data_IF_178219577634
#
_entry.id   IF_178219577634
#
_cell.length_a   1.000
_cell.length_b   1.000
_cell.length_c   1.000
_cell.angle_alpha   90.00
_cell.angle_beta   90.00
_cell.angle_gamma   90.00
#
_symmetry.space_group_name_H-M   'P 1'
#
loop_
_entity.id
_entity.type
_entity.pdbx_description
1 polymer ?
#
# COMPACT_ATOMS: atom_id res chain seq x y z
N UNK A 1 -26.06 -60.99 -46.52
CA UNK A 1 -26.47 -59.62 -46.90
C UNK A 1 -25.84 -58.28 -46.00
N UNK A 2 -24.42 -57.33 -46.10
CA UNK A 2 -24.51 -56.68 -44.62
C UNK A 2 -24.31 -55.38 -45.89
N UNK A 3 -25.45 -54.49 -45.65
CA UNK A 3 -25.69 -53.28 -46.17
C UNK A 3 -24.93 -52.62 -45.69
N UNK A 4 -23.70 -51.77 -46.47
CA UNK A 4 -22.97 -50.38 -45.99
C UNK A 4 -23.87 -49.64 -45.32
N UNK A 5 -24.12 -49.03 -44.52
CA UNK A 5 -24.79 -48.27 -43.97
C UNK A 5 -23.92 -46.81 -44.37
N UNK A 6 -24.68 -46.10 -45.30
CA UNK A 6 -23.35 -44.88 -46.25
C UNK A 6 -23.44 -43.27 -45.09
N UNK A 7 -22.44 -42.96 -45.19
CA UNK A 7 -22.10 -41.54 -44.50
C UNK A 7 -23.46 -40.79 -43.91
N UNK A 8 -24.11 -40.40 -44.45
CA UNK A 8 -25.38 -39.69 -43.98
C UNK A 8 -25.91 -40.82 -43.14
N UNK A 9 -26.13 -41.55 -42.79
CA UNK A 9 -26.87 -42.56 -41.71
C UNK A 9 -25.84 -42.61 -40.28
N UNK A 10 -24.46 -42.86 -40.81
CA UNK A 10 -23.27 -42.15 -39.49
C UNK A 10 -23.52 -41.05 -39.04
N UNK A 11 -23.88 -39.61 -40.37
CA UNK A 11 -24.03 -38.61 -39.53
C UNK A 11 -25.09 -38.24 -38.52
N UNK A 12 -26.44 -39.14 -39.41
CA UNK A 12 -27.50 -39.25 -38.25
C UNK A 12 -27.54 -39.53 -36.52
N UNK A 13 -26.08 -41.01 -36.88
CA UNK A 13 -26.02 -41.41 -35.24
C UNK A 13 -25.01 -40.75 -34.47
N UNK A 14 -24.13 -40.14 -35.11
CA UNK A 14 -23.32 -39.39 -34.26
C UNK A 14 -23.90 -37.73 -33.87
N UNK A 15 -24.84 -37.53 -34.52
CA UNK A 15 -25.77 -36.31 -33.64
C UNK A 15 -26.43 -36.72 -32.84
N UNK A 16 -27.03 -38.34 -33.09
CA UNK A 16 -27.89 -39.23 -31.91
C UNK A 16 -27.18 -38.68 -30.20
N UNK A 17 -25.82 -39.31 -31.00
CA UNK A 17 -25.00 -39.63 -29.78
C UNK A 17 -24.34 -38.52 -28.97
N UNK A 18 -24.01 -37.59 -30.00
CA UNK A 18 -23.62 -36.21 -29.47
C UNK A 18 -25.09 -35.39 -28.56
N UNK A 19 -26.15 -35.70 -29.11
CA UNK A 19 -27.43 -35.34 -28.35
C UNK A 19 -27.47 -36.03 -27.08
N UNK A 20 -27.30 -37.55 -26.39
CA UNK A 20 -27.48 -37.81 -25.85
C UNK A 20 -26.45 -37.81 -24.47
N UNK A 21 -25.01 -37.56 -25.15
CA UNK A 21 -24.20 -36.86 -24.27
C UNK A 21 -24.19 -35.92 -24.38
N UNK A 22 -24.57 -34.71 -24.50
CA UNK A 22 -25.02 -33.06 -24.57
C UNK A 22 -26.00 -33.47 -22.79
N UNK A 23 -27.31 -34.55 -23.34
CA UNK A 23 -28.12 -34.38 -22.23
C UNK A 23 -27.65 -34.51 -20.70
N UNK A 24 -26.83 -35.67 -20.93
CA UNK A 24 -25.93 -36.41 -19.66
C UNK A 24 -25.36 -35.81 -18.94
N UNK A 25 -24.84 -34.46 -19.52
CA UNK A 25 -23.74 -33.09 -19.40
C UNK A 25 -23.70 -32.03 -19.05
N UNK A 26 -26.22 -32.04 -19.27
CA UNK A 26 -26.27 -31.27 -19.13
C UNK A 26 -26.66 -30.08 -17.52
N UNK A 27 -25.91 -31.05 -16.56
CA UNK A 27 -25.93 -29.93 -15.42
C UNK A 27 -25.19 -29.62 -15.15
N UNK A 28 -23.80 -29.10 -15.79
CA UNK A 28 -22.18 -29.13 -15.64
C UNK A 28 -22.36 -27.74 -16.30
N UNK A 29 -22.57 -26.85 -17.42
CA UNK A 29 -23.05 -25.31 -17.66
C UNK A 29 -24.08 -24.65 -17.53
N UNK A 30 -23.90 -24.14 -16.30
CA UNK A 30 -24.58 -22.85 -15.82
C UNK A 30 -24.34 -22.04 -16.78
N UNK A 31 -24.69 -20.93 -18.14
CA UNK A 31 -24.40 -20.29 -18.10
C UNK A 31 -24.59 -19.09 -17.05
N UNK A 32 -23.19 -17.91 -16.63
CA UNK A 32 -23.26 -17.01 -15.86
C UNK A 32 -24.56 -16.18 -16.37
N UNK A 33 -25.26 -16.39 -15.84
CA UNK A 33 -27.10 -14.84 -15.75
C UNK A 33 -25.57 -13.80 -15.71
N UNK A 34 -26.04 -12.92 -16.79
CA UNK A 34 -25.41 -11.73 -17.39
C UNK A 34 -26.48 -10.90 -16.17
N UNK A 35 -26.02 -10.50 -15.36
CA UNK A 35 -26.63 -9.67 -14.19
C UNK A 35 -26.74 -8.59 -15.61
N UNK A 36 -27.28 -8.12 -15.67
CA UNK A 36 -27.84 -6.91 -16.06
C UNK A 36 -28.82 -5.97 -15.74
N UNK A 37 -27.22 -5.57 -14.23
CA UNK A 37 -27.90 -4.63 -13.31
C UNK A 37 -28.07 -3.16 -14.51
N UNK A 38 -29.19 -2.87 -14.87
CA UNK A 38 -29.77 -1.82 -15.08
C UNK A 38 -29.67 -1.07 -13.96
N UNK A 39 -28.60 -0.05 -14.15
CA UNK A 39 -28.42 1.31 -12.81
C UNK A 39 -29.35 2.32 -13.93
N UNK A 40 -30.48 2.05 -13.42
CA UNK A 40 -31.42 3.13 -13.68
C UNK A 40 -30.81 4.26 -12.57
N UNK A 41 -30.63 5.58 -12.71
CA UNK A 41 -30.04 6.61 -11.97
C UNK A 41 -31.17 6.76 -11.16
N UNK A 42 -31.29 6.06 -9.59
CA UNK A 42 -31.86 6.19 -8.68
C UNK A 42 -32.17 7.73 -8.61
N UNK A 43 -33.89 8.41 -9.05
CA UNK A 43 -33.70 9.83 -8.69
C UNK A 43 -33.88 9.55 -6.99
N UNK A 44 -33.85 10.43 -6.45
CA UNK A 44 -33.48 10.43 -5.01
C UNK A 44 -34.91 10.56 -4.35
N UNK A 45 -36.05 9.62 -5.00
CA UNK A 45 -37.42 9.99 -4.46
C UNK A 45 -38.00 8.79 -3.87
N UNK A 46 -36.78 7.18 -4.66
CA UNK A 46 -37.37 5.96 -4.81
C UNK A 46 -36.77 5.63 -2.66
N UNK A 47 -37.86 4.88 -2.11
CA UNK A 47 -37.59 4.40 -1.04
C UNK A 47 -36.51 3.47 -0.83
N UNK A 48 -35.66 3.39 0.22
CA UNK A 48 -34.35 3.23 0.71
C UNK A 48 -34.69 1.28 0.62
N UNK A 49 -33.90 0.75 -0.30
CA UNK A 49 -34.87 -0.73 0.06
C UNK A 49 -34.16 -1.37 1.07
N UNK A 50 -35.54 -1.50 2.11
CA UNK A 50 -35.31 -2.01 3.10
C UNK A 50 -33.82 -2.54 3.59
N UNK A 51 -33.46 -3.76 3.12
CA UNK A 51 -31.55 -3.98 3.35
C UNK A 51 -30.65 -3.20 3.73
N UNK A 52 -30.69 -1.79 2.53
CA UNK A 52 -30.23 -0.70 2.75
C UNK A 52 -30.22 -0.29 3.79
N UNK A 53 -31.30 0.54 4.63
CA UNK A 53 -32.08 1.20 5.40
C UNK A 53 -31.61 0.51 6.53
N UNK A 54 -31.86 -0.91 6.31
CA UNK A 54 -31.67 -1.70 8.13
C UNK A 54 -29.60 -1.57 8.17
N UNK A 55 -28.99 -1.46 7.09
CA UNK A 55 -27.71 -1.68 7.45
C UNK A 55 -26.97 -0.48 7.41
N UNK A 56 -27.33 0.84 6.75
CA UNK A 56 -27.82 2.17 7.41
C UNK A 56 -27.64 2.32 8.97
N UNK A 57 -29.13 1.87 9.40
CA UNK A 57 -29.64 2.35 10.72
C UNK A 57 -28.49 1.50 11.76
N UNK A 58 -27.56 0.06 11.32
CA UNK A 58 -26.99 -1.12 11.77
C UNK A 58 -25.35 0.11 12.27
N UNK A 59 -25.40 0.41 10.85
CA UNK A 59 -23.76 1.37 10.50
C UNK A 59 -24.21 3.10 11.39
N UNK A 60 -24.88 3.70 11.79
CA UNK A 60 -25.46 4.63 12.13
C UNK A 60 -25.53 4.37 13.54
N UNK A 61 -26.23 3.44 14.14
CA UNK A 61 -26.00 3.04 15.97
C UNK A 61 -25.05 2.30 16.13
N UNK A 62 -23.82 2.36 15.05
CA UNK A 62 -22.47 1.86 15.99
C UNK A 62 -22.88 0.38 16.31
N UNK A 63 -23.94 -0.34 15.65
CA UNK A 63 -23.92 -1.86 16.17
C UNK A 63 -23.22 -2.34 15.22
N UNK A 64 -22.34 -2.49 14.04
CA UNK A 64 -21.45 -2.64 13.00
C UNK A 64 -20.11 -2.63 13.98
N UNK A 65 -19.40 -2.48 15.52
CA UNK A 65 -18.31 -2.37 15.91
C UNK A 65 -17.94 -3.45 15.00
N UNK A 66 -16.36 -3.82 14.30
CA UNK A 66 -15.51 -4.85 13.97
C UNK A 66 -15.15 -5.47 14.93
N UNK A 67 -15.71 -5.99 15.94
CA UNK A 67 -15.20 -7.21 16.75
C UNK A 67 -14.47 -8.27 16.33
N UNK A 68 -14.67 -8.44 15.16
CA UNK A 68 -14.15 -9.70 14.49
C UNK A 68 -12.75 -9.43 13.85
N UNK A 69 -12.51 -8.16 13.87
CA UNK A 69 -10.72 -7.70 13.75
C UNK A 69 -9.92 -8.14 14.67
N UNK A 70 -9.85 -8.07 16.02
CA UNK A 70 -9.81 -9.18 17.41
C UNK A 70 -9.26 -10.29 17.14
N UNK A 71 -10.96 -10.80 16.40
CA UNK A 71 -10.03 -12.45 16.55
C UNK A 71 -9.50 -13.06 15.29
N UNK A 72 -9.21 -12.11 13.87
CA UNK A 72 -8.41 -12.21 13.43
C UNK A 72 -6.52 -12.22 14.14
N UNK A 73 -6.28 -11.48 14.97
CA UNK A 73 -5.57 -11.03 15.31
C UNK A 73 -5.09 -12.45 16.23
N UNK A 74 -6.24 -12.53 17.74
CA UNK A 74 -5.82 -14.05 18.34
C UNK A 74 -6.14 -15.11 17.79
N UNK A 75 -6.64 -15.35 16.86
CA UNK A 75 -6.42 -16.65 15.96
C UNK A 75 -5.23 -16.53 15.07
N UNK A 76 -4.39 -15.65 14.79
CA UNK A 76 -3.77 -15.86 13.54
C UNK A 76 -2.67 -17.08 13.62
N UNK A 77 -1.92 -17.96 14.24
CA UNK A 77 -1.32 -18.74 14.83
C UNK A 77 -1.82 -19.78 13.99
N UNK A 78 -2.94 -20.30 14.99
CA UNK A 78 -3.42 -21.33 14.21
C UNK A 78 -4.10 -20.94 12.68
N UNK A 79 -4.54 -19.88 12.34
CA UNK A 79 -5.03 -20.00 10.99
C UNK A 79 -3.38 -20.13 9.91
N UNK A 80 -2.66 -19.51 10.32
CA UNK A 80 -1.08 -19.58 9.91
C UNK A 80 -0.69 -21.22 9.81
N UNK A 81 -0.49 -21.86 10.95
CA UNK A 81 -0.38 -23.44 11.16
C UNK A 81 -1.24 -24.46 10.04
N UNK A 82 -2.79 -23.97 10.00
CA UNK A 82 -3.37 -24.14 8.85
C UNK A 82 -3.13 -24.43 7.73
N UNK A 83 -2.73 -22.61 6.85
CA UNK A 83 -2.33 -22.54 6.19
C UNK A 83 -1.65 -22.76 5.70
N UNK A 84 -0.32 -22.75 6.09
CA UNK A 84 1.07 -22.43 5.60
C UNK A 84 2.04 -23.12 7.21
N UNK A 85 1.80 -24.17 7.48
CA UNK A 85 2.20 -25.26 8.75
C UNK A 85 4.22 -24.71 8.95
N UNK A 86 4.79 -24.73 7.92
CA UNK A 86 5.98 -24.13 7.69
C UNK A 86 6.94 -22.88 7.89
N UNK A 87 5.61 -21.76 8.46
CA UNK A 87 5.65 -20.88 8.84
C UNK A 87 5.15 -20.35 10.03
N UNK A 88 4.65 -21.58 10.81
CA UNK A 88 4.06 -21.32 12.00
C UNK A 88 5.53 -20.88 13.47
N UNK A 89 4.88 -20.04 14.16
CA UNK A 89 6.00 -19.58 15.09
C UNK A 89 7.07 -18.37 14.41
N UNK A 90 7.30 -17.82 13.49
CA UNK A 90 8.17 -17.32 12.73
C UNK A 90 7.82 -16.08 11.82
N UNK A 91 6.30 -15.67 12.50
CA UNK A 91 5.49 -14.58 11.86
C UNK A 91 4.32 -14.26 12.82
N UNK A 92 5.09 -13.19 13.27
CA UNK A 92 3.57 -12.41 14.32
C UNK A 92 2.63 -11.22 13.48
N UNK A 93 1.15 -11.68 13.96
CA UNK A 93 0.41 -10.67 13.45
C UNK A 93 0.69 -9.30 14.66
N UNK A 94 0.46 -7.89 13.64
CA UNK A 94 0.92 -6.86 14.97
C UNK A 94 -0.29 -6.08 14.72
N UNK A 95 -0.88 -5.81 13.14
CA UNK A 95 -2.07 -4.76 13.66
C UNK A 95 -3.53 -5.13 12.38
N UNK A 96 -4.30 -5.25 12.32
CA UNK A 96 -5.39 -5.28 11.58
C UNK A 96 -6.09 -4.44 11.72
N UNK A 97 -6.40 -4.03 10.16
CA UNK A 97 -7.15 -2.18 10.10
C UNK A 97 -8.70 -2.93 9.58
N UNK A 98 -9.77 -3.17 10.11
CA UNK A 98 -10.91 -3.48 9.80
C UNK A 98 -11.93 -3.02 8.92
N UNK A 99 -11.28 -1.57 8.78
CA UNK A 99 -11.76 -0.61 7.52
C UNK A 99 -11.01 -1.49 6.04
N UNK A 100 -10.48 -1.53 5.79
CA UNK A 100 -9.67 -1.70 4.60
C UNK A 100 -9.04 -3.05 4.52
N UNK A 101 -9.97 -4.29 5.53
CA UNK A 101 -9.40 -5.40 5.29
C UNK A 101 -7.64 -5.75 5.63
N UNK A 102 -6.99 -4.78 6.12
CA UNK A 102 -5.62 -4.95 6.01
C UNK A 102 -5.15 -5.70 7.22
N UNK A 103 -4.25 -6.97 7.14
CA UNK A 103 -3.63 -7.73 8.47
C UNK A 103 -2.29 -7.16 8.22
N UNK A 104 -1.48 -6.19 8.96
CA UNK A 104 0.25 -6.02 9.26
C UNK A 104 0.54 -7.53 9.76
N UNK A 105 1.90 -7.52 9.38
CA UNK A 105 2.29 -9.06 9.74
C UNK A 105 3.89 -9.00 9.93
N UNK A 106 4.48 -8.91 11.03
CA UNK A 106 6.25 -8.94 10.50
C UNK A 106 6.81 -10.42 11.10
N UNK A 107 7.68 -11.08 9.84
CA UNK A 107 8.39 -11.67 9.62
C UNK A 107 9.55 -12.01 10.96
N UNK A 108 10.13 -13.08 10.83
CA UNK A 108 11.48 -13.63 11.93
C UNK A 108 12.38 -13.37 11.07
N UNK A 109 12.58 -13.38 9.67
CA UNK A 109 13.79 -13.26 8.45
C UNK A 109 13.34 -13.01 7.05
N UNK A 110 14.12 -11.95 6.77
CA UNK A 110 13.47 -11.84 5.00
C UNK A 110 13.31 -12.92 3.98
N UNK A 111 13.63 -14.21 4.39
CA UNK A 111 13.41 -15.45 3.49
C UNK A 111 11.96 -15.96 4.02
N UNK A 112 11.09 -15.93 5.05
CA UNK A 112 10.11 -15.85 5.67
C UNK A 112 9.36 -14.94 5.52
N UNK A 113 9.70 -13.91 5.49
CA UNK A 113 8.59 -12.77 4.42
C UNK A 113 8.13 -12.84 3.10
N UNK A 114 9.47 -13.22 2.00
CA UNK A 114 9.23 -13.70 0.93
C UNK A 114 8.20 -14.58 0.74
N UNK A 115 8.46 -16.13 1.69
CA UNK A 115 7.42 -17.02 1.35
C UNK A 115 5.98 -16.74 2.08
N UNK A 116 6.01 -16.32 2.94
CA UNK A 116 4.36 -15.22 3.32
C UNK A 116 3.83 -14.08 1.98
N UNK A 117 4.61 -13.35 1.69
CA UNK A 117 4.22 -12.33 0.41
C UNK A 117 3.81 -13.89 -0.47
N UNK A 118 4.44 -14.93 -0.93
CA UNK A 118 4.05 -16.01 -1.84
C UNK A 118 2.59 -16.52 -1.57
N UNK A 119 3.10 -16.73 -0.01
CA UNK A 119 1.35 -17.51 0.35
C UNK A 119 0.31 -16.98 0.92
N UNK A 120 0.50 -15.53 0.60
CA UNK A 120 -0.80 -14.65 0.83
C UNK A 120 -1.93 -14.98 0.58
N UNK A 121 -2.34 -15.04 -0.50
CA UNK A 121 -3.36 -15.78 -1.38
C UNK A 121 -4.09 -16.72 -0.03
N UNK A 122 -3.75 -17.73 -0.27
CA UNK A 122 -3.61 -18.83 1.08
C UNK A 122 -3.97 -18.79 1.89
N UNK A 123 -2.94 -17.80 2.69
CA UNK A 123 -3.48 -17.23 4.27
C UNK A 123 -4.76 -16.28 4.40
N UNK A 124 -5.05 -15.69 3.42
CA UNK A 124 -6.21 -14.65 3.40
C UNK A 124 -7.23 -16.08 3.11
N UNK A 125 -7.78 -16.43 2.11
CA UNK A 125 -8.69 -17.21 1.96
C UNK A 125 -8.66 -18.11 3.49
N UNK A 126 -7.78 -18.53 4.12
CA UNK A 126 -7.81 -19.91 5.64
C UNK A 126 -8.69 -18.95 6.55
N UNK A 127 -7.73 -17.31 6.80
CA UNK A 127 -8.36 -16.12 7.45
C UNK A 127 -9.89 -16.06 7.50
N UNK A 128 -10.29 -15.99 6.23
CA UNK A 128 -11.76 -15.28 6.53
C UNK A 128 -12.90 -17.09 6.05
N UNK A 129 -12.03 -18.17 6.25
CA UNK A 129 -12.87 -19.28 6.49
C UNK A 129 -13.44 -19.27 7.89
N UNK A 130 -12.33 -18.95 8.75
CA UNK A 130 -12.11 -19.30 10.19
C UNK A 130 -12.22 -18.13 10.61
N UNK A 131 -12.34 -17.35 10.43
CA UNK A 131 -12.72 -16.02 11.08
C UNK A 131 -14.06 -15.12 10.78
N UNK A 132 -15.41 -15.36 11.02
CA UNK A 132 -16.65 -15.21 10.35
C UNK A 132 -16.60 -13.84 10.69
N UNK A 133 -16.64 -12.74 9.52
CA UNK A 133 -16.77 -11.40 9.52
C UNK A 133 -15.26 -10.52 9.78
N UNK A 134 -14.04 -11.36 9.60
CA UNK A 134 -12.52 -10.78 9.81
C UNK A 134 -11.96 -10.34 8.56
N UNK A 135 -12.89 -10.30 7.56
CA UNK A 135 -12.54 -10.23 6.08
C UNK A 135 -11.26 -9.28 5.75
N UNK A 136 -10.58 -10.38 5.82
CA UNK A 136 -8.92 -10.35 5.66
C UNK A 136 -8.84 -9.66 3.82
N UNK A 137 -8.44 -8.55 3.50
CA UNK A 137 -8.73 -8.38 1.74
C UNK A 137 -7.11 -8.31 1.19
N UNK A 138 -6.15 -7.71 2.09
CA UNK A 138 -4.64 -7.61 1.51
C UNK A 138 -3.73 -8.04 2.73
N UNK A 139 -2.59 -8.65 2.69
CA UNK A 139 -1.67 -9.14 3.78
C UNK A 139 0.07 -7.77 3.35
N UNK A 140 0.00 -7.26 4.75
CA UNK A 140 0.89 -6.09 4.45
C UNK A 140 2.46 -7.27 5.62
N UNK A 141 3.56 -7.04 4.68
CA UNK A 141 4.60 -7.55 4.88
C UNK A 141 5.30 -6.90 5.27
N UNK A 142 5.50 -5.94 6.72
CA UNK A 142 6.59 -5.54 7.49
C UNK A 142 7.91 -5.93 7.13
N UNK A 143 9.04 -4.92 7.62
CA UNK A 143 10.67 -5.39 7.34
C UNK A 143 10.82 -6.29 8.64
N UNK A 144 11.55 -7.24 8.51
CA UNK A 144 11.74 -8.18 9.47
C UNK A 144 12.28 -6.62 10.26
N UNK A 145 12.50 -7.35 12.04
CA UNK A 145 13.47 -6.49 12.62
C UNK A 145 14.73 -6.50 12.44
N UNK A 146 15.42 -5.90 12.92
CA UNK A 146 17.28 -5.91 12.29
C UNK A 146 17.30 -7.02 13.52
N UNK A 147 17.48 -8.44 12.85
CA UNK A 147 18.18 -8.76 14.40
C UNK A 147 19.47 -8.56 14.96
N UNK A 148 19.92 -7.97 15.96
CA UNK A 148 20.83 -7.78 16.94
C UNK A 148 21.74 -8.91 16.78
N UNK A 149 22.10 -9.05 15.71
CA UNK A 149 23.39 -9.98 15.70
C UNK A 149 23.91 -9.12 16.67
N UNK A 150 25.30 -10.17 18.08
CA UNK A 150 25.17 -9.31 19.25
C UNK A 150 26.67 -8.66 18.54
N UNK A 151 26.50 -7.16 19.31
CA UNK A 151 27.52 -6.72 19.12
C UNK A 151 28.73 -7.04 19.87
N UNK A 152 29.32 -7.31 19.06
CA UNK A 152 31.48 -7.39 20.03
C UNK A 152 31.11 -5.82 19.75
N UNK A 153 31.61 -5.52 21.56
CA UNK A 153 32.03 -4.73 22.33
C UNK A 153 33.13 -4.17 20.93
N UNK A 154 33.44 -3.33 20.15
CA UNK A 154 34.19 -2.71 19.97
C UNK A 154 34.14 -1.31 20.41
N UNK A 155 34.67 -0.96 21.61
CA UNK A 155 34.77 0.09 22.03
C UNK A 155 34.80 1.22 21.22
N UNK A 156 33.94 2.63 21.91
CA UNK A 156 33.37 3.52 21.05
C UNK A 156 35.04 4.46 20.59
N UNK A 157 35.26 4.55 19.43
CA UNK A 157 36.30 4.73 18.72
C UNK A 157 35.81 6.16 18.80
N UNK A 158 36.32 7.35 18.95
CA UNK A 158 35.78 9.11 19.04
C UNK A 158 35.18 9.29 17.51
N UNK A 159 34.78 10.14 17.08
CA UNK A 159 34.32 10.68 15.83
C UNK A 159 35.46 10.55 14.95
N UNK A 160 34.96 10.10 13.96
CA UNK A 160 36.46 10.72 12.75
C UNK A 160 35.89 11.45 11.84
N UNK A 161 37.19 12.16 11.29
CA UNK A 161 36.48 13.40 11.14
C UNK A 161 36.01 13.00 9.21
N UNK A 162 34.69 13.67 9.26
CA UNK A 162 33.90 13.30 8.43
C UNK A 162 34.50 13.70 7.07
N UNK A 163 35.39 12.51 6.32
CA UNK A 163 35.97 12.81 5.18
C UNK A 163 35.06 13.22 3.48
N UNK A 164 35.12 13.90 3.19
CA UNK A 164 34.00 14.70 2.19
C UNK A 164 33.39 13.27 1.47
N UNK A 165 32.34 12.92 0.99
CA UNK A 165 31.71 11.92 0.23
C UNK A 165 32.55 12.28 -1.66
N UNK A 166 33.22 11.32 -1.72
CA UNK A 166 33.96 11.22 -2.82
C UNK A 166 32.71 11.20 -3.61
N UNK A 167 32.18 11.68 -4.96
CA UNK A 167 31.73 11.36 -5.69
C UNK A 167 31.54 9.80 -6.27
N UNK A 168 30.73 9.13 -6.07
CA UNK A 168 31.22 7.65 -6.90
C UNK A 168 31.08 8.35 -8.13
N UNK A 169 31.86 7.86 -8.65
CA UNK A 169 32.03 8.14 -9.95
C UNK A 169 31.36 6.83 -10.98
N UNK A 170 30.22 6.47 -11.05
CA UNK A 170 29.24 5.97 -11.71
C UNK A 170 29.83 5.20 -12.74
N UNK A 171 30.38 4.28 -12.70
CA UNK A 171 31.24 3.41 -14.16
C UNK A 171 30.39 3.60 -14.94
N UNK A 172 30.59 3.99 -16.42
CA UNK A 172 29.63 4.18 -17.92
C UNK A 172 29.28 2.66 -17.59
N UNK A 173 27.60 2.16 -18.11
CA UNK A 173 27.51 1.69 -18.23
C UNK A 173 28.35 0.44 -19.42
N UNK A 174 28.37 -0.52 -19.58
CA UNK A 174 29.16 -1.51 -20.44
C UNK A 174 28.08 -1.89 -21.91
N UNK A 175 28.65 -1.94 -23.08
CA UNK A 175 28.21 -1.20 -24.39
C UNK A 175 27.37 -2.22 -24.41
N UNK A 176 27.52 -3.79 -24.31
CA UNK A 176 26.32 -4.98 -24.40
C UNK A 176 25.11 -4.18 -23.81
N UNK A 177 24.86 -3.86 -22.50
CA UNK A 177 23.74 -3.30 -21.97
C UNK A 177 23.59 -1.86 -22.57
N UNK A 178 23.85 -1.19 -23.29
CA UNK A 178 23.62 0.28 -24.21
C UNK A 178 22.96 -0.59 -25.37
N UNK A 179 23.62 -1.65 -26.06
CA UNK A 179 22.82 -2.41 -27.44
C UNK A 179 21.57 -3.23 -26.94
N UNK A 180 21.67 -3.81 -25.56
CA UNK A 180 20.49 -4.25 -25.08
C UNK A 180 19.29 -3.64 -25.11
N UNK A 181 19.38 -2.14 -24.73
CA UNK A 181 18.64 -1.18 -24.09
C UNK A 181 17.86 -0.78 -25.59
N UNK A 182 19.24 0.15 -26.77
CA UNK A 182 18.67 0.05 -27.92
C UNK A 182 17.77 -0.74 -28.58
N UNK A 183 18.05 -2.25 -28.56
CA UNK A 183 17.07 -3.20 -29.51
C UNK A 183 15.96 -3.10 -28.66
N UNK A 184 15.73 -3.03 -27.29
CA UNK A 184 14.61 -3.14 -26.77
C UNK A 184 13.78 -1.81 -26.76
N UNK A 185 14.38 -0.72 -27.11
CA UNK A 185 13.82 0.83 -27.57
C UNK A 185 13.44 0.94 -28.90
N UNK A 186 13.91 -0.33 -29.55
CA UNK A 186 13.64 -0.62 -31.26
C UNK A 186 12.38 -1.33 -31.25
N UNK A 187 12.51 -2.30 -30.60
CA UNK A 187 11.22 -3.49 -30.20
C UNK A 187 10.03 -3.19 -29.95
N UNK A 188 10.16 -1.48 -29.04
CA UNK A 188 8.88 -1.15 -28.33
C UNK A 188 8.12 -0.94 -29.79
N UNK A 189 7.08 -1.41 -29.66
CA UNK A 189 5.60 -0.58 -30.52
C UNK A 189 5.43 0.48 -30.04
N UNK A 190 4.97 1.18 -31.61
CA UNK A 190 5.01 2.52 -31.45
C UNK A 190 3.47 2.74 -29.92
N UNK A 191 3.45 3.99 -29.31
CA UNK A 191 2.58 4.23 -28.67
C UNK A 191 1.04 4.09 -29.58
N UNK A 192 0.21 3.46 -29.65
CA UNK A 192 -0.94 3.91 -30.51
C UNK A 192 -1.74 4.59 -29.47
N UNK A 193 -1.75 5.54 -28.53
CA UNK A 193 -2.50 6.69 -28.39
C UNK A 193 -3.18 7.33 -29.73
N UNK A 194 -4.19 7.59 -29.99
CA UNK A 194 -4.70 8.37 -30.86
C UNK A 194 -4.85 9.71 -31.06
N UNK A 195 -4.28 10.37 -31.88
CA UNK A 195 -3.10 11.89 -31.51
C UNK A 195 -4.81 12.55 -30.88
N UNK A 196 -6.06 12.64 -31.34
CA UNK A 196 -7.30 13.05 -30.58
C UNK A 196 -7.32 13.53 -29.38
N UNK A 197 -6.35 11.93 -28.56
CA UNK A 197 -7.04 11.70 -27.28
C UNK A 197 -5.84 12.27 -26.72
N UNK A 198 -4.54 12.66 -27.14
CA UNK A 198 -3.46 13.41 -26.45
C UNK A 198 -3.91 14.87 -26.92
N UNK A 199 -4.25 15.77 -27.58
CA UNK A 199 -4.98 16.83 -28.24
C UNK A 199 -5.74 16.73 -27.14
N UNK A 200 -7.05 16.40 -26.85
CA UNK A 200 -8.26 16.62 -25.77
C UNK A 200 -7.46 16.51 -24.62
N UNK A 201 -6.31 15.27 -23.85
CA UNK A 201 -5.29 15.85 -22.48
C UNK A 201 -4.69 16.62 -22.41
N UNK A 202 -4.05 17.47 -23.28
CA UNK A 202 -3.72 18.40 -23.10
C UNK A 202 -4.28 19.60 -23.58
N UNK A 203 -5.31 19.77 -23.99
CA UNK A 203 -6.58 20.63 -23.56
C UNK A 203 -6.99 20.60 -22.30
N UNK A 204 -7.51 19.94 -22.10
CA UNK A 204 -7.72 19.44 -20.63
C UNK A 204 -6.67 19.96 -19.13
N UNK A 205 -5.61 19.25 -19.56
CA UNK A 205 -4.15 19.86 -18.76
C UNK A 205 -4.22 21.19 -18.85
N UNK A 206 -4.12 22.08 -20.00
CA UNK A 206 -4.04 23.31 -19.86
C UNK A 206 -5.41 24.35 -19.50
N UNK A 207 -6.22 23.91 -19.82
CA UNK A 207 -7.44 24.58 -19.03
C UNK A 207 -7.43 24.22 -17.55
N UNK A 208 -7.30 23.29 -16.57
CA UNK A 208 -6.82 22.72 -15.33
C UNK A 208 -5.54 23.69 -15.05
N UNK A 209 -4.73 24.10 -15.35
CA UNK A 209 -3.43 24.50 -15.14
C UNK A 209 -4.29 26.26 -15.00
N UNK A 210 -4.97 26.37 -16.02
CA UNK A 210 -5.22 28.54 -15.99
C UNK A 210 -6.51 28.71 -14.52
N UNK A 211 -7.08 27.36 -14.71
CA UNK A 211 -8.35 27.52 -13.28
C UNK A 211 -7.25 27.45 -12.05
N UNK A 212 -6.31 26.45 -12.10
CA UNK A 212 -5.27 26.36 -10.59
C UNK A 212 -4.62 27.92 -10.79
N UNK A 213 -3.92 28.81 -11.75
CA UNK A 213 -3.74 30.24 -11.51
C UNK A 213 -4.74 31.22 -10.94
N UNK A 214 -5.95 30.71 -11.83
CA UNK A 214 -6.85 31.76 -10.74
C UNK A 214 -7.07 31.43 -9.94
N UNK A 215 -7.22 30.62 -9.01
CA UNK A 215 -8.03 29.72 -7.50
C UNK A 215 -6.35 30.22 -6.80
N UNK A 216 -5.40 30.00 -7.22
CA UNK A 216 -4.07 29.71 -6.85
C UNK A 216 -3.62 31.25 -7.37
N UNK A 217 -3.43 32.23 -7.35
CA UNK A 217 -2.50 33.55 -8.05
C UNK A 217 -1.23 33.24 -6.80
N UNK A 218 -0.39 32.52 -7.89
CA UNK A 218 1.27 32.83 -7.08
C UNK A 218 1.67 33.92 -7.08
N UNK A 219 2.17 34.85 -6.08
CA UNK A 219 2.90 35.99 -6.44
C UNK A 219 4.35 36.05 -7.29
N UNK A 220 4.27 37.31 -8.05
CA UNK A 220 4.72 37.29 -8.89
C UNK A 220 6.07 36.57 -8.94
N UNK A 221 6.79 35.90 -9.64
CA UNK A 221 8.03 35.33 -9.63
C UNK A 221 9.39 35.65 -8.98
N UNK A 222 9.02 34.80 -7.70
CA UNK A 222 10.58 34.26 -7.39
C UNK A 222 11.34 34.40 -8.01
N UNK A 223 12.49 35.18 -8.08
CA UNK A 223 13.89 34.86 -8.79
C UNK A 223 14.39 33.74 -9.01
N UNK A 224 15.21 32.31 -9.29
CA UNK A 224 15.23 31.31 -9.60
C UNK A 224 16.33 31.33 -8.65
N UNK A 225 17.28 32.17 -8.23
CA UNK A 225 18.14 31.85 -7.33
C UNK A 225 17.95 31.86 -5.48
N UNK A 226 16.47 32.87 -5.49
CA UNK A 226 15.81 32.28 -4.15
C UNK A 226 15.22 31.29 -3.59
N UNK A 227 15.53 31.12 -2.10
CA UNK A 227 15.00 29.47 -1.82
C UNK A 227 13.51 29.23 -1.80
N UNK A 228 13.06 28.52 -2.42
CA UNK A 228 11.36 28.34 -1.97
C UNK A 228 10.60 28.61 -0.98
N UNK A 229 9.89 29.18 -0.92
CA UNK A 229 9.16 29.53 0.75
C UNK A 229 9.61 28.39 2.18
N UNK A 230 9.48 27.43 1.10
CA UNK A 230 8.99 25.77 1.83
C UNK A 230 10.96 25.88 2.43
N UNK A 231 11.81 26.49 1.68
CA UNK A 231 13.26 26.18 2.25
C UNK A 231 13.70 27.33 2.83
N UNK A 232 12.84 28.42 2.55
CA UNK A 232 13.17 29.60 3.98
C UNK A 232 12.78 29.38 4.78
N UNK A 233 11.79 28.98 4.92
CA UNK A 233 10.58 28.30 6.76
C UNK A 233 11.72 27.11 7.04
N UNK A 234 12.48 26.20 6.33
CA UNK A 234 13.26 25.27 6.89
C UNK A 234 14.94 25.87 7.52
N UNK A 235 15.05 26.75 6.59
CA UNK A 235 16.69 27.67 7.09
C UNK A 235 16.19 27.89 8.23
N UNK A 236 15.02 28.85 8.28
CA UNK A 236 14.71 30.05 9.66
C UNK A 236 14.55 28.41 10.89
N UNK A 237 14.57 27.80 10.57
CA UNK A 237 14.16 26.64 11.88
C UNK A 237 15.14 25.89 11.93
N UNK A 238 16.50 25.84 11.28
CA UNK A 238 17.60 25.56 11.67
C UNK A 238 18.38 26.51 12.03
N UNK A 239 18.26 28.06 11.62
CA UNK A 239 18.68 29.12 12.87
C UNK A 239 18.52 29.04 13.99
N UNK A 240 16.62 28.77 14.46
CA UNK A 240 16.12 28.79 15.77
C UNK A 240 16.85 28.24 16.29
N UNK A 241 17.18 26.92 15.74
CA UNK A 241 17.52 25.79 16.69
C UNK A 241 18.93 25.57 17.07
N UNK A 242 19.93 25.93 16.46
CA UNK A 242 21.25 26.46 16.63
C UNK A 242 21.57 27.30 17.73
N UNK A 243 20.34 28.48 17.83
CA UNK A 243 20.34 29.97 18.28
C UNK A 243 19.71 29.10 20.46
N UNK A 244 19.10 28.28 19.88
CA UNK A 244 18.51 27.63 21.09
C UNK A 244 19.79 26.76 21.60
N UNK A 245 20.22 25.76 20.97
CA UNK A 245 21.65 25.40 21.28
C UNK A 245 22.80 25.97 22.07
N UNK A 246 22.75 26.88 21.35
CA UNK A 246 23.87 27.52 21.93
C UNK A 246 23.47 28.42 22.98
N UNK A 247 22.23 28.77 23.13
CA UNK A 247 21.88 29.08 24.59
C UNK A 247 21.89 28.43 25.95
N UNK A 248 21.40 27.24 25.63
CA UNK A 248 21.69 25.59 26.61
C UNK A 248 23.48 25.14 26.85
N UNK A 249 24.12 25.72 25.54
CA UNK A 249 25.45 25.14 25.89
C UNK A 249 26.42 26.54 26.77
N UNK A 250 25.96 27.78 26.89
CA UNK A 250 25.77 28.54 27.64
C UNK A 250 25.78 28.42 29.01
N UNK A 251 24.46 28.14 29.26
CA UNK A 251 23.83 27.92 30.35
C UNK A 251 24.96 26.96 31.05
N UNK A 252 25.08 25.94 30.32
CA UNK A 252 25.34 24.42 30.81
C UNK A 252 26.94 24.81 31.38
N UNK A 253 27.87 25.82 30.60
CA UNK A 253 29.53 26.38 30.77
C UNK A 253 28.75 27.04 32.43
N UNK A 254 27.87 28.19 32.12
CA UNK A 254 27.81 29.06 33.42
C UNK A 254 27.25 28.17 34.62
N UNK A 255 26.82 27.11 35.00
CA UNK A 255 26.72 26.00 35.92
C UNK A 255 27.87 25.37 36.06
N UNK A 256 28.47 24.84 35.00
CA UNK A 256 29.79 24.12 35.46
C UNK A 256 31.12 25.03 35.93
N UNK A 257 30.65 26.57 35.66
CA UNK A 257 31.90 27.49 36.73
C UNK A 257 30.98 27.98 38.07
N UNK A 258 30.17 27.42 38.12
CA UNK A 258 29.37 27.74 39.55
C UNK A 258 28.70 29.05 39.91
N UNK A 259 28.17 29.66 38.99
CA UNK A 259 27.34 30.70 39.31
C UNK A 259 26.14 30.45 39.48
N UNK A 260 25.61 29.80 40.32
CA UNK A 260 24.16 29.86 41.27
C UNK A 260 23.23 30.62 40.81
N UNK A 261 22.74 31.01 39.60
CA UNK A 261 21.51 31.73 39.15
C UNK A 261 21.05 32.01 40.38
N UNK A 262 20.57 33.35 40.56
CA UNK A 262 19.75 33.71 41.83
C UNK A 262 18.41 33.33 41.55
N UNK A 263 17.46 32.47 41.87
CA UNK A 263 15.78 32.44 41.58
C UNK A 263 15.77 33.81 42.36
N UNK A 264 14.29 34.91 41.69
CA UNK A 264 14.20 35.91 42.94
C UNK A 264 13.00 35.44 44.05
N UNK A 265 13.28 34.97 44.95
CA UNK A 265 12.29 34.57 46.12
C UNK A 265 11.46 35.86 46.16
N UNK A 266 10.18 35.91 45.47
CA UNK A 266 9.01 36.43 45.99
C UNK A 266 8.75 36.27 47.66
N UNK A 267 8.54 37.58 48.12
CA UNK A 267 8.25 38.29 49.11
C UNK A 267 6.77 38.03 49.76
N UNK A 268 6.24 37.31 50.59
CA UNK A 268 5.04 37.10 51.14
C UNK A 268 5.15 38.16 51.80
N UNK A 269 4.13 39.16 51.92
CA UNK A 269 4.49 39.85 52.81
C UNK A 269 2.73 39.91 53.70
N UNK A 270 2.57 39.50 54.70
CA UNK A 270 1.07 39.53 55.50
C UNK A 270 1.86 40.19 56.93
N UNK A 271 0.77 41.06 56.83
CA UNK A 271 0.20 41.84 58.14
C UNK A 271 -0.33 43.05 57.54
#
# INVERSE_FOLDING_TARGET
>A
MTGELGGVDLARQALIAAREAAKKNGAAIRKPKRRTTTVVRRDGREPLGLGAAIGMMMTERGMVAPAAGGSVLADFDDILAAAVPELAGRVQATAFDAETGRLDVVPDAPAVGTKLRWSAPKLIAAANERVQGGHVRALHVLAPAPVQTGSTTTAAAAPAPAVPAVPVERRPPPDGYRRAIEAHRQAAPPSRVDPGIAEAVERQTRAMRELSRRAFPEPDAVPDDAPAPIEQARLQRRRQAAATEAAALRRARDEKAGRTVAVPRRLEQTA
#
